data_IF_714937150243
#
_entry.id   IF_714937150243
#
_cell.length_a   1.000
_cell.length_b   1.000
_cell.length_c   1.000
_cell.angle_alpha   90.00
_cell.angle_beta   90.00
_cell.angle_gamma   90.00
#
_symmetry.space_group_name_H-M   'P 1'
#
loop_
_entity.id
_entity.type
_entity.pdbx_description
1 polymer ?
#
# COMPACT_ATOMS: atom_id res chain seq x y z
N UNK A 1 -0.99 2.78 -11.72
CA UNK A 1 0.01 2.36 -10.73
C UNK A 1 1.34 3.49 -10.34
N UNK A 2 1.46 3.11 -8.92
CA UNK A 2 1.81 4.49 -8.36
C UNK A 2 3.03 3.45 -7.65
N UNK A 3 4.40 4.62 -7.54
CA UNK A 3 6.01 3.29 -7.08
C UNK A 3 6.63 4.27 -6.34
N UNK A 4 6.97 3.71 -5.04
CA UNK A 4 7.47 4.52 -4.11
C UNK A 4 9.03 3.91 -3.91
N UNK A 5 9.82 4.75 -3.16
CA UNK A 5 11.21 4.18 -3.01
C UNK A 5 11.11 3.87 -1.41
N UNK A 6 11.07 2.65 -0.88
CA UNK A 6 10.78 2.33 0.67
C UNK A 6 11.74 1.26 0.80
N UNK A 7 12.75 1.04 1.89
CA UNK A 7 13.59 0.24 2.28
C UNK A 7 12.96 -0.71 3.13
N UNK A 8 13.52 -2.03 3.64
CA UNK A 8 12.35 -3.10 4.23
C UNK A 8 12.01 -2.82 5.52
N UNK A 9 12.82 -2.07 6.36
CA UNK A 9 12.02 -1.50 7.67
C UNK A 9 11.41 -0.50 7.51
N UNK A 10 11.03 0.48 6.14
CA UNK A 10 10.12 1.15 6.15
C UNK A 10 8.99 0.96 5.02
N UNK A 11 8.96 -0.48 4.84
CA UNK A 11 8.11 -1.47 4.37
C UNK A 11 7.29 -2.06 5.66
N UNK A 12 8.14 -2.35 6.36
CA UNK A 12 7.55 -3.11 7.54
C UNK A 12 6.83 -2.23 8.56
N UNK A 13 7.27 -0.55 8.46
CA UNK A 13 6.82 0.18 9.48
C UNK A 13 4.96 0.20 8.23
N UNK A 14 5.54 0.08 7.32
CA UNK A 14 3.94 0.53 6.85
C UNK A 14 2.78 -0.45 7.37
N UNK A 15 3.45 -2.07 7.46
CA UNK A 15 3.00 -3.10 7.57
C UNK A 15 1.71 -2.64 8.80
N UNK A 16 3.19 -1.91 9.73
CA UNK A 16 2.37 -1.92 11.27
C UNK A 16 0.90 -0.64 11.15
N UNK A 17 1.30 0.26 9.97
CA UNK A 17 0.49 1.20 10.29
C UNK A 17 -0.80 0.49 9.23
N UNK A 18 -0.59 -0.27 8.30
CA UNK A 18 -2.10 -0.63 8.27
C UNK A 18 -2.68 -1.44 8.82
N UNK A 19 -1.77 -2.25 9.84
CA UNK A 19 -2.53 -3.61 10.57
C UNK A 19 -3.08 -2.27 11.82
N UNK A 20 -2.58 -0.75 12.50
CA UNK A 20 -2.99 -0.17 13.46
C UNK A 20 -4.79 0.44 12.68
N UNK A 21 -4.69 0.31 11.28
CA UNK A 21 -6.09 0.79 10.54
C UNK A 21 -7.03 0.03 10.12
N UNK A 22 -6.62 -0.91 10.66
CA UNK A 22 -7.59 -2.36 10.27
C UNK A 22 -7.75 -3.46 9.32
N UNK A 23 -6.28 -2.77 8.39
CA UNK A 23 -6.10 -3.37 7.44
C UNK A 23 -5.04 -4.53 7.12
N UNK A 24 -4.93 -5.03 6.52
CA UNK A 24 -3.36 -6.19 6.46
C UNK A 24 -3.07 -6.13 5.30
N UNK A 25 -1.77 -5.87 5.17
CA UNK A 25 -0.39 -6.13 4.30
C UNK A 25 -0.22 -7.74 4.10
N UNK A 26 -0.24 -8.04 2.93
CA UNK A 26 0.55 -9.65 2.57
C UNK A 26 2.14 -9.57 3.51
N UNK A 27 2.16 -11.02 3.84
CA UNK A 27 3.44 -11.14 4.76
C UNK A 27 4.82 -11.28 3.69
N UNK A 28 4.53 -11.64 2.64
CA UNK A 28 5.40 -11.26 1.60
C UNK A 28 5.77 -10.08 0.72
N UNK A 29 6.36 -10.38 -0.72
CA UNK A 29 7.30 -9.09 -1.31
C UNK A 29 5.85 -8.78 -2.30
N UNK A 30 4.73 -9.79 -2.44
CA UNK A 30 3.80 -9.65 -3.52
C UNK A 30 2.12 -10.00 -2.74
N UNK A 31 1.37 -9.44 -3.25
CA UNK A 31 0.16 -9.94 -2.35
C UNK A 31 -0.89 -8.94 -2.44
N UNK A 32 -2.46 -9.08 -2.22
CA UNK A 32 -3.46 -8.13 -2.50
C UNK A 32 -4.14 -7.85 -1.28
N UNK A 33 -4.06 -6.23 -1.17
CA UNK A 33 -4.39 -5.54 0.20
C UNK A 33 -5.81 -5.13 0.17
N UNK A 34 -6.25 -5.41 0.58
CA UNK A 34 -8.13 -5.33 0.74
C UNK A 34 -8.59 -4.33 1.82
N UNK A 35 -9.07 -3.31 0.91
CA UNK A 35 -9.85 -2.44 1.31
C UNK A 35 -10.75 -2.39 1.94
N UNK A 36 -11.83 -0.90 2.37
CA UNK A 36 -13.10 -0.86 2.81
C UNK A 36 -14.23 -1.20 1.47
N UNK A 37 -15.29 -1.47 1.14
CA UNK A 37 -15.99 -1.32 0.15
C UNK A 37 -15.67 -1.78 -1.41
N UNK A 38 -14.55 -3.28 -1.15
CA UNK A 38 -14.25 -4.09 -2.33
C UNK A 38 -13.04 -3.43 -2.54
N UNK A 39 -12.84 -2.12 -2.44
CA UNK A 39 -11.26 -2.42 -2.61
C UNK A 39 -10.18 -3.14 -2.89
N UNK A 40 -9.75 -3.28 -4.34
CA UNK A 40 -8.46 -4.34 -3.99
C UNK A 40 -7.25 -3.41 -4.54
N UNK A 41 -6.14 -3.96 -4.19
CA UNK A 41 -5.28 -2.68 -4.48
C UNK A 41 -3.75 -3.75 -4.33
N UNK A 42 -3.24 -4.03 -5.18
CA UNK A 42 -2.12 -4.98 -5.80
C UNK A 42 -0.70 -4.43 -5.11
N UNK A 43 -0.10 -5.20 -4.15
CA UNK A 43 0.89 -5.06 -3.63
C UNK A 43 2.44 -5.48 -4.41
N UNK A 44 3.46 -5.13 -4.73
CA UNK A 44 4.57 -5.97 -5.32
C UNK A 44 5.96 -4.79 -4.58
N UNK A 45 7.03 -5.36 -3.84
CA UNK A 45 8.22 -4.88 -3.32
C UNK A 45 9.43 -5.49 -4.00
N UNK A 46 10.07 -5.01 -4.54
CA UNK A 46 11.54 -5.30 -4.81
C UNK A 46 12.65 -4.71 -3.83
N UNK A 47 13.04 -5.82 -2.93
CA UNK A 47 13.86 -5.37 -2.08
C UNK A 47 15.22 -5.03 -2.45
N UNK A 48 15.66 -5.90 -3.90
CA UNK A 48 16.85 -5.29 -4.32
C UNK A 48 17.18 -3.71 -5.09
N UNK A 49 15.49 -3.69 -5.09
CA UNK A 49 15.87 -2.23 -5.99
C UNK A 49 14.94 -1.46 -5.08
N UNK A 50 14.50 -1.43 -4.02
CA UNK A 50 13.73 -0.52 -2.70
C UNK A 50 12.56 -0.14 -3.33
N UNK A 51 12.07 -0.55 -4.55
CA UNK A 51 10.85 -0.33 -4.63
C UNK A 51 9.62 -0.81 -5.13
N UNK A 52 8.53 -0.41 -4.27
CA UNK A 52 7.48 -0.65 -3.72
C UNK A 52 5.84 -0.07 -5.01
N UNK A 53 5.42 -1.34 -5.73
CA UNK A 53 4.46 -0.88 -6.94
C UNK A 53 2.82 -1.01 -6.03
N UNK A 54 2.54 -0.03 -5.94
CA UNK A 54 0.85 -0.14 -5.79
C UNK A 54 -0.13 -0.13 -7.13
N UNK A 55 -0.82 -0.96 -7.49
CA UNK A 55 -1.49 -1.13 -8.47
C UNK A 55 -3.47 -1.33 -7.84
N UNK A 56 -4.10 -0.23 -7.80
CA UNK A 56 -5.98 -0.41 -7.77
C UNK A 56 -6.02 -1.63 -8.91
N UNK A 57 -6.87 -2.64 -7.87
CA UNK A 57 -6.83 -3.78 -9.03
C UNK A 57 -8.19 -3.72 -9.46
N UNK A 58 -8.68 -3.63 -8.31
CA UNK A 58 -10.52 -3.56 -8.41
C UNK A 58 -11.10 -2.41 -7.43
N UNK A 59 -12.09 -1.63 -7.48
CA UNK A 59 -12.86 -0.80 -7.08
C UNK A 59 -14.69 -0.35 -7.18
N UNK A 60 -14.96 0.17 -6.35
CA UNK A 60 -16.57 0.81 -7.12
C UNK A 60 -16.23 1.91 -7.59
N UNK A 61 -17.45 1.75 -8.55
CA UNK A 61 -17.73 2.82 -9.23
C UNK A 61 -17.80 4.14 -8.81
N UNK A 62 -18.24 4.10 -8.02
CA UNK A 62 -18.37 5.39 -7.40
C UNK A 62 -17.29 5.92 -6.80
N UNK A 63 -16.18 5.32 -6.32
CA UNK A 63 -14.79 5.33 -5.82
C UNK A 63 -13.73 5.72 -6.84
N UNK A 64 -13.09 7.23 -6.79
CA UNK A 64 -12.24 7.56 -7.72
C UNK A 64 -10.99 6.72 -7.44
N UNK A 65 -9.90 6.70 -8.19
CA UNK A 65 -8.39 6.58 -7.62
C UNK A 65 -7.53 7.53 -6.80
N UNK A 66 -8.11 9.12 -6.58
CA UNK A 66 -7.58 10.18 -6.24
C UNK A 66 -8.13 10.02 -5.09
N UNK A 67 -9.03 9.62 -4.35
CA UNK A 67 -9.78 8.84 -3.15
C UNK A 67 -9.20 7.64 -2.70
N UNK A 68 -8.56 7.19 -3.25
CA UNK A 68 -7.80 6.04 -2.56
C UNK A 68 -6.57 5.91 -2.12
N UNK A 69 -5.73 7.08 -3.26
CA UNK A 69 -4.69 7.19 -3.31
C UNK A 69 -4.51 8.46 -2.18
N UNK A 70 -5.73 9.23 -1.68
CA UNK A 70 -5.26 10.15 -0.78
C UNK A 70 -5.46 9.33 0.70
N UNK A 71 -5.58 7.92 0.77
CA UNK A 71 -5.94 7.38 1.31
C UNK A 71 -4.87 6.34 2.11
N UNK A 72 -4.11 6.32 1.34
CA UNK A 72 -2.80 5.59 0.70
C UNK A 72 -1.36 6.02 1.32
N UNK A 73 -1.52 7.52 0.46
CA UNK A 73 -0.22 8.33 0.51
C UNK A 73 0.49 8.36 1.65
N UNK A 74 -0.78 8.96 2.76
CA UNK A 74 -0.20 9.61 4.23
C UNK A 74 0.35 8.72 4.92
N UNK A 75 0.14 6.99 4.58
CA UNK A 75 0.48 6.10 5.49
C UNK A 75 2.18 5.78 4.61
N UNK A 76 2.58 5.68 3.54
CA UNK A 76 3.84 5.31 2.75
C UNK A 76 4.39 7.14 3.38
N UNK A 77 3.80 7.85 3.58
CA UNK A 77 4.53 9.01 4.04
C UNK A 77 4.98 8.87 5.34
N UNK A 78 4.51 8.49 6.27
CA UNK A 78 4.73 8.30 7.40
C UNK A 78 5.80 6.82 7.97
N UNK A 79 5.35 6.12 6.57
CA UNK A 79 6.62 4.96 7.03
C UNK A 79 7.93 5.41 6.40
N UNK A 80 7.91 6.82 5.43
CA UNK A 80 9.04 6.85 4.82
C UNK A 80 9.58 7.83 5.56
N UNK A 81 8.75 8.55 6.61
CA UNK A 81 9.21 9.34 7.49
C UNK A 81 10.32 8.82 8.54
N UNK A 82 10.23 7.47 9.13
CA UNK A 82 10.35 6.57 10.24
C UNK A 82 11.87 6.38 10.27
#
# INVERSE_FOLDING_TARGET
MKEFSLTELQVDKLRQIAAQRGQSLPAGDSGVLNGPAGVKVRFDYDPATHLLKLQIVNKPFFLTDEVIWGQIEPWVAQASAA
#
